data_IF_956315912926
#
_entry.id   IF_956315912926
#
_cell.length_a   1.000
_cell.length_b   1.000
_cell.length_c   1.000
_cell.angle_alpha   90.00
_cell.angle_beta   90.00
_cell.angle_gamma   90.00
#
_symmetry.space_group_name_H-M   'P 1'
#
loop_
_entity.id
_entity.type
_entity.pdbx_description
1 polymer ?
#
# COMPACT_ATOMS: atom_id res chain seq x y z
N UNK A 1 34.20 -69.23 54.78
CA UNK A 1 34.63 -68.02 55.23
C UNK A 1 35.10 -67.56 53.95
N UNK A 2 33.64 -66.73 53.23
CA UNK A 2 34.55 -66.60 51.65
C UNK A 2 34.13 -64.63 51.78
N UNK A 3 36.01 -64.52 51.15
CA UNK A 3 35.94 -63.00 50.97
C UNK A 3 35.33 -62.47 50.27
N UNK A 4 34.67 -61.28 50.67
CA UNK A 4 33.92 -59.93 50.27
C UNK A 4 34.79 -59.51 48.99
N UNK A 5 35.12 -58.70 47.79
CA UNK A 5 34.95 -58.11 46.64
C UNK A 5 34.04 -57.40 46.49
N UNK A 6 34.78 -56.01 47.21
CA UNK A 6 34.23 -54.63 47.02
C UNK A 6 34.69 -53.99 45.27
N UNK A 7 33.02 -53.87 44.43
CA UNK A 7 33.16 -52.91 43.40
C UNK A 7 32.88 -51.57 43.86
N UNK A 8 34.05 -50.78 43.30
CA UNK A 8 33.46 -49.32 43.52
C UNK A 8 33.26 -48.77 41.86
N UNK A 9 32.04 -48.51 42.35
CA UNK A 9 31.23 -48.00 41.00
C UNK A 9 31.59 -46.41 40.52
N UNK A 10 32.34 -45.71 39.64
CA UNK A 10 32.30 -44.35 39.62
C UNK A 10 31.29 -43.93 39.02
N UNK A 11 30.49 -42.88 39.71
CA UNK A 11 29.21 -42.39 38.96
C UNK A 11 29.76 -41.12 37.97
N UNK A 12 29.99 -41.23 37.25
CA UNK A 12 30.21 -40.07 36.21
C UNK A 12 29.08 -39.25 36.44
N UNK A 13 29.37 -37.93 36.91
CA UNK A 13 28.63 -36.83 36.76
C UNK A 13 27.92 -36.09 35.14
N UNK A 14 26.97 -36.38 34.50
CA UNK A 14 26.29 -35.66 33.43
C UNK A 14 25.74 -34.76 33.88
N UNK A 15 26.81 -33.66 33.17
CA UNK A 15 26.09 -32.03 33.30
C UNK A 15 25.75 -32.11 32.04
N UNK A 16 24.21 -31.91 32.30
CA UNK A 16 23.55 -31.15 31.28
C UNK A 16 23.30 -29.90 31.86
N UNK A 17 23.88 -29.43 30.44
CA UNK A 17 23.39 -28.41 29.71
C UNK A 17 22.22 -28.07 29.57
N UNK A 18 21.48 -27.56 30.22
CA UNK A 18 20.25 -26.38 29.75
C UNK A 18 20.21 -25.41 29.11
N UNK A 19 20.28 -25.42 27.64
CA UNK A 19 20.15 -23.69 27.13
C UNK A 19 18.19 -24.07 27.16
N UNK A 20 18.29 -22.73 28.26
CA UNK A 20 16.87 -22.05 28.36
C UNK A 20 16.72 -21.45 26.89
N UNK A 21 15.39 -21.58 26.49
CA UNK A 21 15.09 -21.28 25.48
C UNK A 21 14.54 -19.19 25.84
N UNK A 22 15.45 -18.82 25.60
CA UNK A 22 15.23 -17.26 25.97
C UNK A 22 13.18 -17.48 25.49
N UNK A 23 12.29 -16.53 26.36
CA UNK A 23 11.53 -15.84 26.03
C UNK A 23 11.66 -14.97 25.71
N UNK A 24 11.06 -14.95 24.16
CA UNK A 24 11.01 -13.79 23.03
C UNK A 24 9.67 -12.68 23.44
N UNK A 25 10.91 -11.50 24.32
CA UNK A 25 9.79 -10.83 24.53
C UNK A 25 9.58 -9.93 23.50
N UNK A 26 7.92 -9.31 23.55
CA UNK A 26 7.09 -8.98 22.21
C UNK A 26 7.92 -7.30 22.20
N UNK A 27 8.38 -6.72 21.20
CA UNK A 27 9.01 -5.58 21.22
C UNK A 27 8.06 -4.58 21.78
N UNK A 28 8.80 -3.78 22.31
CA UNK A 28 8.18 -2.37 22.89
C UNK A 28 7.91 -1.18 21.86
N UNK A 29 7.42 -1.29 21.12
CA UNK A 29 7.92 0.49 20.20
C UNK A 29 7.77 0.99 20.74
N UNK A 30 8.45 2.77 20.34
CA UNK A 30 8.80 3.40 20.66
C UNK A 30 10.02 3.80 21.81
N UNK A 31 10.75 2.86 21.85
CA UNK A 31 11.33 2.60 23.41
C UNK A 31 13.01 3.31 22.72
N UNK A 32 13.09 3.22 21.72
CA UNK A 32 14.93 3.74 21.31
C UNK A 32 15.71 2.73 21.21
N UNK A 33 15.37 1.43 20.89
CA UNK A 33 15.71 0.33 20.65
C UNK A 33 15.05 -0.40 19.45
N UNK A 34 16.45 -1.11 18.41
CA UNK A 34 15.86 -1.69 17.07
C UNK A 34 15.76 -2.86 17.61
N UNK A 35 14.30 -3.90 17.78
CA UNK A 35 14.44 -5.15 18.49
C UNK A 35 13.88 -6.23 17.15
N UNK A 36 13.42 -7.26 17.57
CA UNK A 36 12.93 -8.07 16.35
C UNK A 36 11.92 -7.77 16.48
N UNK A 37 11.46 -7.68 15.18
CA UNK A 37 9.50 -7.21 14.47
C UNK A 37 9.40 -6.21 14.15
N UNK A 38 10.31 -5.49 14.25
CA UNK A 38 10.72 -3.83 14.63
C UNK A 38 11.35 -3.15 12.93
N UNK A 39 10.41 -2.25 12.74
CA UNK A 39 11.09 -1.65 11.63
C UNK A 39 11.79 0.09 12.07
N UNK A 40 12.77 0.64 11.74
CA UNK A 40 13.79 1.53 12.72
C UNK A 40 14.60 2.44 11.44
N UNK A 41 14.31 3.81 11.28
CA UNK A 41 14.67 4.85 11.19
C UNK A 41 15.79 5.61 12.45
N UNK A 42 16.88 5.14 11.24
CA UNK A 42 17.88 6.20 12.37
C UNK A 42 18.35 7.69 11.69
N UNK A 43 18.86 8.62 12.35
CA UNK A 43 18.93 10.09 12.24
C UNK A 43 20.44 9.98 11.27
N UNK A 44 21.54 9.39 11.19
CA UNK A 44 22.40 9.38 10.32
C UNK A 44 22.59 8.40 9.71
N UNK A 45 23.59 8.12 8.66
CA UNK A 45 23.90 6.84 7.70
C UNK A 45 24.35 6.03 8.51
N UNK A 46 24.53 4.86 7.90
CA UNK A 46 25.03 3.64 8.37
C UNK A 46 24.39 2.87 9.51
N UNK A 47 23.05 2.96 9.96
CA UNK A 47 22.66 2.93 10.98
C UNK A 47 23.33 3.59 12.55
N UNK A 48 24.11 4.79 12.20
CA UNK A 48 24.27 5.79 13.30
C UNK A 48 23.24 6.70 13.98
N UNK A 49 23.77 7.10 15.21
CA UNK A 49 23.02 8.33 15.76
C UNK A 49 21.63 7.46 16.47
N UNK A 50 20.75 8.55 17.36
CA UNK A 50 19.56 8.34 17.73
C UNK A 50 18.75 7.19 16.91
N UNK A 51 17.87 6.47 16.85
CA UNK A 51 16.83 5.62 16.82
C UNK A 51 15.63 6.10 16.52
N UNK A 52 14.59 5.40 15.53
CA UNK A 52 12.88 5.89 15.79
C UNK A 52 12.69 3.91 15.52
N UNK A 53 11.93 3.43 16.37
CA UNK A 53 11.28 2.36 16.24
C UNK A 53 10.32 1.94 16.02
N UNK A 54 9.45 1.56 15.73
CA UNK A 54 8.27 1.20 14.75
C UNK A 54 7.56 -0.48 14.76
N UNK A 55 6.95 -0.89 15.32
CA UNK A 55 6.09 -2.48 14.68
C UNK A 55 4.60 -2.28 13.56
N UNK A 56 4.30 -0.99 13.75
CA UNK A 56 3.19 -1.06 13.09
C UNK A 56 3.20 0.02 11.46
N UNK A 57 2.58 0.43 10.53
CA UNK A 57 2.94 1.34 9.62
C UNK A 57 2.63 2.52 10.22
N UNK A 58 3.16 3.50 9.51
CA UNK A 58 2.85 5.09 9.87
C UNK A 58 3.23 5.95 8.76
N UNK A 59 1.60 6.49 8.45
CA UNK A 59 1.15 7.34 7.75
C UNK A 59 1.60 8.53 7.56
N UNK A 60 2.22 9.22 8.64
CA UNK A 60 2.31 10.80 9.02
C UNK A 60 3.76 10.41 10.18
N UNK A 61 4.68 11.16 10.22
CA UNK A 61 5.77 10.78 11.05
C UNK A 61 5.41 12.45 12.28
N UNK A 62 5.15 13.58 11.69
CA UNK A 62 4.45 14.59 11.73
C UNK A 62 5.37 15.41 12.01
N UNK A 63 5.08 17.17 11.71
CA UNK A 63 6.11 18.34 11.65
C UNK A 63 7.15 18.84 12.88
N UNK A 64 5.91 18.59 13.77
CA UNK A 64 6.60 19.02 14.88
C UNK A 64 6.05 18.34 16.17
N UNK A 65 6.68 18.46 17.28
CA UNK A 65 6.35 17.84 18.89
C UNK A 65 5.24 18.86 19.59
N UNK A 66 4.22 18.47 19.93
CA UNK A 66 4.14 17.45 20.54
C UNK A 66 3.42 15.68 20.29
N UNK A 67 3.27 16.19 18.77
CA UNK A 67 2.61 15.26 17.69
C UNK A 67 3.54 14.61 16.86
N UNK A 68 4.54 14.73 16.24
CA UNK A 68 5.72 14.50 15.60
C UNK A 68 6.14 12.71 17.11
N UNK A 69 7.05 12.03 15.95
CA UNK A 69 7.63 10.82 16.31
C UNK A 69 8.79 11.52 16.31
N UNK A 70 9.57 11.43 17.37
CA UNK A 70 10.92 11.77 17.96
C UNK A 70 12.01 10.53 17.13
N UNK A 71 12.78 10.86 17.29
CA UNK A 71 14.56 9.55 17.71
C UNK A 71 14.39 9.58 19.38
N UNK A 72 14.41 8.49 19.47
CA UNK A 72 14.28 8.29 20.94
C UNK A 72 15.31 7.75 21.93
N UNK A 73 16.65 6.86 21.00
CA UNK A 73 18.30 6.66 21.98
C UNK A 73 18.58 7.63 21.94
N UNK A 74 19.72 7.38 22.84
CA UNK A 74 20.73 8.34 22.89
C UNK A 74 21.77 8.53 21.94
N UNK A 75 22.18 9.61 21.48
CA UNK A 75 22.82 10.09 20.02
C UNK A 75 22.29 11.22 19.82
N UNK A 76 23.33 11.34 18.34
CA UNK A 76 23.08 12.31 17.65
C UNK A 76 21.85 12.41 17.03
N UNK A 77 20.41 13.17 17.16
CA UNK A 77 19.29 13.35 16.62
C UNK A 77 18.40 13.12 17.75
N UNK A 78 18.21 13.18 18.68
CA UNK A 78 17.73 12.77 19.83
C UNK A 78 16.80 13.94 19.94
N UNK A 79 15.62 13.20 20.30
CA UNK A 79 14.52 14.24 20.52
C UNK A 79 13.89 15.54 19.04
N UNK A 80 14.41 15.11 18.15
CA UNK A 80 14.10 15.71 16.30
C UNK A 80 13.18 14.45 16.30
N UNK A 81 12.23 15.32 15.16
CA UNK A 81 11.01 14.59 14.72
C UNK A 81 11.76 13.67 13.52
N UNK A 82 11.74 12.67 12.90
CA UNK A 82 11.77 12.10 12.10
C UNK A 82 11.64 12.08 10.85
N UNK A 83 10.57 13.25 10.55
CA UNK A 83 10.25 13.61 9.18
C UNK A 83 11.39 14.66 9.01
N UNK A 84 11.37 14.50 7.68
CA UNK A 84 12.64 15.02 7.14
C UNK A 84 13.83 14.84 7.72
N UNK A 85 14.36 13.88 8.79
CA UNK A 85 15.66 13.97 9.06
C UNK A 85 16.05 12.29 9.55
N UNK A 86 15.24 11.41 9.12
CA UNK A 86 16.08 9.77 8.54
C UNK A 86 17.16 9.84 7.84
N UNK A 87 18.24 9.14 7.79
CA UNK A 87 18.93 8.77 6.92
C UNK A 87 19.36 7.33 6.54
N UNK A 88 18.97 6.56 7.07
CA UNK A 88 19.27 5.16 7.40
C UNK A 88 18.14 3.91 8.19
N UNK A 89 18.23 2.99 7.78
CA UNK A 89 17.21 1.95 8.04
C UNK A 89 17.58 0.80 8.61
N UNK A 90 16.93 -0.05 9.42
CA UNK A 90 17.14 -1.32 9.57
C UNK A 90 15.68 -1.85 9.28
N UNK A 91 15.26 -2.71 8.78
CA UNK A 91 13.95 -3.53 8.54
C UNK A 91 14.28 -4.47 9.53
N UNK A 92 13.93 -4.85 10.97
CA UNK A 92 13.93 -6.35 11.69
C UNK A 92 12.37 -7.34 11.73
N UNK A 93 11.72 -6.50 10.71
CA UNK A 93 10.61 -7.07 10.35
C UNK A 93 10.80 -8.42 9.86
N UNK A 94 9.57 -9.10 9.22
CA UNK A 94 9.60 -10.64 8.62
C UNK A 94 8.80 -10.25 7.52
N UNK A 95 8.90 -9.15 7.21
CA UNK A 95 8.15 -8.19 5.81
C UNK A 95 8.89 -7.56 5.08
N UNK A 96 8.87 -7.16 4.09
CA UNK A 96 9.54 -6.22 3.37
C UNK A 96 8.93 -4.66 3.71
N UNK A 97 9.38 -3.30 3.83
CA UNK A 97 9.08 -2.08 4.93
C UNK A 97 9.18 -1.53 3.54
N UNK A 98 8.46 -0.40 3.22
CA UNK A 98 8.62 0.80 2.51
C UNK A 98 8.43 1.84 3.03
N UNK A 99 10.19 2.99 2.89
CA UNK A 99 9.81 4.43 2.68
C UNK A 99 9.45 5.32 2.30
N UNK A 100 8.79 6.18 2.44
CA UNK A 100 8.40 7.19 1.41
C UNK A 100 8.53 8.93 1.63
N UNK A 101 8.51 9.57 0.46
CA UNK A 101 9.16 10.84 0.60
C UNK A 101 8.07 11.58 1.43
N UNK A 102 6.91 11.78 0.92
CA UNK A 102 5.58 12.42 1.65
C UNK A 102 4.54 11.29 2.15
N UNK A 103 4.10 11.95 3.62
CA UNK A 103 2.95 11.41 4.54
C UNK A 103 1.86 10.58 3.22
N UNK A 104 1.22 9.83 3.86
CA UNK A 104 0.18 9.17 3.61
C UNK A 104 0.46 8.15 2.24
N UNK A 105 2.17 7.71 2.53
CA UNK A 105 2.26 6.48 1.52
C UNK A 105 2.79 7.16 0.02
N UNK A 106 3.07 8.56 0.13
CA UNK A 106 2.87 9.19 -1.08
C UNK A 106 4.42 9.66 -2.09
N UNK A 107 4.84 10.10 -3.07
CA UNK A 107 6.34 10.58 -3.56
C UNK A 107 7.44 9.51 -3.59
N UNK A 108 8.54 9.93 -3.90
CA UNK A 108 9.43 8.79 -3.77
C UNK A 108 9.47 7.88 -3.02
N UNK A 109 10.11 7.01 -3.22
CA UNK A 109 10.06 5.84 -2.14
C UNK A 109 11.29 4.79 -1.87
N UNK A 110 11.41 4.04 -0.97
CA UNK A 110 12.43 3.14 -1.09
C UNK A 110 11.94 1.87 0.14
N UNK A 111 12.10 0.40 -0.84
CA UNK A 111 11.84 -0.84 -0.22
C UNK A 111 13.00 -1.28 0.15
N UNK A 112 12.66 -1.99 1.74
CA UNK A 112 14.06 -2.67 2.32
C UNK A 112 13.38 -4.24 1.91
N UNK A 113 14.07 -5.24 2.00
CA UNK A 113 13.58 -6.31 2.09
C UNK A 113 13.92 -6.91 3.62
N UNK A 114 12.67 -8.09 3.87
CA UNK A 114 12.99 -8.53 5.45
C UNK A 114 13.92 -8.24 5.87
N UNK A 115 14.74 -7.93 7.53
CA UNK A 115 16.26 -7.99 7.70
C UNK A 115 17.11 -7.51 7.07
N UNK A 116 16.79 -6.44 5.93
CA UNK A 116 18.01 -5.71 5.49
C UNK A 116 17.79 -4.41 6.22
N UNK A 117 19.17 -3.72 5.93
CA UNK A 117 19.74 -2.67 6.46
C UNK A 117 20.40 -1.66 5.38
N UNK A 118 20.40 -0.48 5.66
CA UNK A 118 20.62 0.27 4.40
C UNK A 118 20.75 1.86 4.52
N UNK A 119 21.22 2.33 3.73
CA UNK A 119 21.09 4.39 3.68
C UNK A 119 20.16 4.66 2.69
N UNK A 120 19.36 5.55 3.32
CA UNK A 120 18.02 6.23 2.45
C UNK A 120 18.69 6.43 1.41
N UNK A 121 17.98 6.74 -0.01
CA UNK A 121 18.76 7.30 -1.44
C UNK A 121 18.65 8.62 -1.43
N UNK A 122 19.65 9.06 -2.39
CA UNK A 122 19.47 10.47 -1.78
C UNK A 122 18.52 11.13 -1.81
N UNK A 123 17.33 10.91 -2.72
CA UNK A 123 16.14 11.87 -3.02
C UNK A 123 15.53 11.66 -1.58
N UNK A 124 15.63 10.71 -0.62
CA UNK A 124 14.50 10.01 0.62
C UNK A 124 15.70 10.16 1.79
N UNK A 125 16.89 10.21 1.67
CA UNK A 125 17.67 10.70 3.02
C UNK A 125 17.49 12.35 3.26
N UNK A 126 16.92 12.50 4.64
CA UNK A 126 16.66 13.70 5.05
C UNK A 126 15.35 13.98 4.33
N UNK A 127 14.52 12.99 3.84
CA UNK A 127 13.44 13.96 3.10
C UNK A 127 12.34 12.81 2.80
N UNK A 128 11.75 12.39 4.32
CA UNK A 128 10.79 10.94 4.51
C UNK A 128 9.58 11.36 5.65
N UNK A 129 8.65 11.26 5.39
CA UNK A 129 7.87 11.54 6.31
C UNK A 129 6.71 10.20 6.35
N UNK A 130 6.55 8.76 5.84
CA UNK A 130 5.89 8.01 6.14
C UNK A 130 6.76 6.62 5.84
N UNK A 131 5.97 5.05 6.30
CA UNK A 131 6.67 4.01 6.23
C UNK A 131 5.41 2.77 6.32
N UNK A 132 5.24 1.85 5.37
CA UNK A 132 4.55 0.62 5.28
C UNK A 132 5.17 -0.30 5.21
N UNK A 133 4.83 -1.04 6.39
CA UNK A 133 5.46 -2.48 6.55
C UNK A 133 3.84 -3.82 5.55
N UNK A 134 4.96 -4.64 5.29
CA UNK A 134 4.46 -5.86 4.20
C UNK A 134 4.05 -5.33 2.40
N UNK A 135 5.12 -4.22 1.80
CA UNK A 135 4.71 -3.58 0.93
C UNK A 135 5.80 -3.78 0.32
N UNK A 136 6.12 -4.85 -0.55
CA UNK A 136 7.20 -5.36 -1.08
C UNK A 136 7.89 -4.74 -2.81
N UNK A 137 7.28 -3.31 -2.65
CA UNK A 137 7.73 -2.76 -4.35
C UNK A 137 6.27 -3.07 -5.60
N UNK A 138 5.25 -2.58 -4.59
CA UNK A 138 3.91 -2.35 -6.21
C UNK A 138 4.81 -1.22 -6.00
N UNK A 139 4.86 -0.72 -7.63
CA UNK A 139 4.79 0.58 -8.08
C UNK A 139 3.74 1.16 -6.78
N UNK A 140 4.21 2.60 -6.79
CA UNK A 140 3.32 3.95 -5.69
C UNK A 140 1.83 3.66 -6.00
N UNK A 141 1.15 3.30 -4.44
CA UNK A 141 -0.05 4.15 -4.36
C UNK A 141 0.65 6.02 -4.83
N UNK A 142 0.60 6.38 -6.01
CA UNK A 142 0.84 7.68 -5.94
C UNK A 142 0.39 8.46 -5.09
N UNK A 143 0.42 9.26 -4.45
CA UNK A 143 0.26 10.67 -3.59
C UNK A 143 -1.22 10.98 -4.41
N UNK A 144 -2.95 11.15 -3.97
CA UNK A 144 -3.51 11.04 -4.66
C UNK A 144 -2.97 12.76 -5.61
N UNK A 145 -3.57 12.34 -6.63
CA UNK A 145 -2.76 13.31 -7.66
C UNK A 145 -3.88 14.85 -7.54
N UNK A 146 -3.11 16.22 -7.21
CA UNK A 146 -4.06 17.14 -7.28
C UNK A 146 -5.15 17.45 -8.53
N UNK A 147 -5.51 16.71 -8.92
CA UNK A 147 -6.82 16.94 -9.61
C UNK A 147 -7.94 17.51 -8.91
N UNK A 148 -8.60 18.69 -9.46
CA UNK A 148 -9.64 19.07 -9.26
C UNK A 148 -10.92 18.03 -8.39
N UNK A 149 -11.17 19.10 -7.49
CA UNK A 149 -12.65 17.93 -7.07
C UNK A 149 -13.60 17.89 -8.14
N UNK A 150 -14.50 17.00 -8.43
CA UNK A 150 -15.47 17.06 -9.11
C UNK A 150 -16.53 17.79 -8.65
N UNK A 151 -17.49 18.03 -9.62
CA UNK A 151 -19.12 18.16 -9.08
C UNK A 151 -19.53 17.37 -8.49
N UNK A 152 -21.20 17.14 -7.63
CA UNK A 152 -21.31 15.91 -7.54
C UNK A 152 -22.30 15.49 -8.55
N UNK A 153 -22.39 14.22 -8.63
CA UNK A 153 -23.42 13.35 -10.02
C UNK A 153 -24.70 14.24 -9.58
N UNK A 154 -25.35 14.49 -10.75
CA UNK A 154 -26.84 15.44 -10.45
C UNK A 154 -28.13 13.91 -10.41
N UNK A 155 -27.28 12.81 -11.80
CA UNK A 155 -28.51 12.24 -12.37
C UNK A 155 -28.49 10.65 -11.28
N UNK A 156 -29.94 10.22 -11.50
CA UNK A 156 -30.45 9.23 -10.80
C UNK A 156 -30.14 8.20 -11.53
N UNK A 157 -30.27 6.82 -10.83
CA UNK A 157 -29.76 5.90 -11.33
C UNK A 157 -30.31 5.16 -12.07
N UNK A 158 -30.06 4.42 -13.31
CA UNK A 158 -30.49 4.50 -14.79
C UNK A 158 -29.83 2.95 -15.50
N UNK A 159 -30.24 2.52 -16.62
CA UNK A 159 -29.87 1.60 -17.42
C UNK A 159 -29.77 2.14 -18.57
N UNK A 160 -28.71 1.81 -19.84
CA UNK A 160 -28.64 2.27 -20.65
C UNK A 160 -27.51 0.94 -21.63
N UNK A 161 -28.78 0.49 -22.28
CA UNK A 161 -28.00 -0.50 -23.65
C UNK A 161 -26.54 -0.34 -23.77
N UNK A 162 -25.45 -1.08 -23.29
CA UNK A 162 -24.23 -0.72 -23.85
C UNK A 162 -24.13 -0.74 -24.94
N UNK A 163 -23.56 0.04 -26.37
CA UNK A 163 -21.88 0.90 -25.54
C UNK A 163 -22.66 2.47 -25.40
N UNK A 164 -24.08 2.32 -24.97
CA UNK A 164 -24.27 3.90 -24.46
C UNK A 164 -23.89 3.73 -23.03
N UNK A 165 -23.45 4.94 -22.55
CA UNK A 165 -23.24 5.36 -21.05
C UNK A 165 -24.40 5.60 -20.29
N UNK A 166 -24.98 5.22 -19.37
CA UNK A 166 -25.73 6.24 -18.78
C UNK A 166 -25.36 8.10 -18.10
N UNK A 167 -26.57 8.47 -18.38
CA UNK A 167 -25.93 9.89 -17.82
C UNK A 167 -25.67 10.35 -16.81
N UNK A 168 -25.93 9.30 -15.38
CA UNK A 168 -24.91 9.10 -14.76
C UNK A 168 -23.43 8.77 -14.80
N UNK A 169 -23.28 8.06 -15.61
CA UNK A 169 -21.77 7.37 -16.25
C UNK A 169 -20.88 8.32 -17.04
N UNK A 170 -22.00 8.84 -18.14
CA UNK A 170 -21.70 9.82 -18.77
C UNK A 170 -21.02 10.83 -17.91
N UNK A 171 -21.34 11.60 -16.77
CA UNK A 171 -21.17 12.65 -16.18
C UNK A 171 -20.04 12.31 -15.42
N UNK A 172 -19.45 11.04 -14.85
CA UNK A 172 -17.91 10.67 -14.50
C UNK A 172 -16.99 10.75 -15.75
N UNK A 173 -17.58 10.03 -16.90
CA UNK A 173 -16.56 10.38 -18.26
C UNK A 173 -16.32 11.80 -18.10
N UNK A 174 -17.08 12.80 -18.53
CA UNK A 174 -16.96 14.23 -18.52
C UNK A 174 -15.84 14.79 -17.57
N UNK A 175 -16.56 14.55 -16.23
CA UNK A 175 -15.33 14.82 -15.10
C UNK A 175 -14.22 13.97 -15.12
N UNK A 176 -13.90 12.88 -15.82
CA UNK A 176 -12.96 12.43 -15.91
C UNK A 176 -12.12 13.31 -16.63
N UNK A 177 -12.21 13.02 -18.00
CA UNK A 177 -11.77 14.26 -18.95
C UNK A 177 -11.38 15.29 -18.44
N UNK A 178 -12.24 16.23 -18.08
CA UNK A 178 -12.32 17.73 -17.44
C UNK A 178 -11.32 17.80 -16.42
N UNK A 179 -11.06 16.93 -15.39
CA UNK A 179 -10.57 17.40 -14.47
C UNK A 179 -9.00 16.56 -14.35
N UNK A 180 -8.85 15.84 -15.17
CA UNK A 180 -7.62 14.57 -15.58
C UNK A 180 -6.98 14.56 -16.56
N UNK A 181 -7.49 15.15 -17.83
CA UNK A 181 -7.17 15.24 -19.19
C UNK A 181 -7.37 13.75 -19.56
N UNK A 182 -7.48 12.86 -19.15
CA UNK A 182 -8.14 11.30 -20.00
C UNK A 182 -8.85 10.96 -19.98
N UNK A 183 -8.89 11.02 -21.60
CA UNK A 183 -9.91 11.09 -23.18
C UNK A 183 -10.84 9.80 -23.21
N UNK A 184 -9.84 8.85 -22.94
CA UNK A 184 -9.66 7.08 -23.10
C UNK A 184 -10.39 6.28 -22.24
N UNK A 185 -11.44 7.23 -22.08
CA UNK A 185 -12.93 5.94 -21.37
C UNK A 185 -14.06 5.86 -22.19
N UNK A 186 -14.45 4.69 -22.60
CA UNK A 186 -15.76 3.85 -22.99
C UNK A 186 -16.12 2.79 -21.81
N UNK A 187 -17.71 2.32 -22.12
CA UNK A 187 -18.41 1.64 -21.51
C UNK A 187 -17.72 0.03 -22.20
N UNK A 188 -17.57 0.23 -23.56
CA UNK A 188 -17.88 -1.26 -24.75
C UNK A 188 -18.50 -1.62 -24.78
N UNK A 189 -18.42 -2.28 -26.04
CA UNK A 189 -19.90 -2.95 -26.18
C UNK A 189 -20.56 -4.32 -25.63
N UNK A 190 -21.37 -4.27 -25.99
CA UNK A 190 -22.43 -5.14 -25.13
C UNK A 190 -21.97 -6.52 -25.51
N UNK A 191 -21.75 -7.23 -24.21
CA UNK A 191 -21.24 -8.57 -23.78
C UNK A 191 -22.23 -10.04 -23.54
N UNK A 192 -22.84 -10.35 -24.64
CA UNK A 192 -23.68 -11.63 -24.93
C UNK A 192 -23.34 -12.99 -23.52
N UNK A 193 -22.15 -12.88 -23.44
CA UNK A 193 -21.51 -14.12 -22.85
C UNK A 193 -21.49 -14.01 -21.26
N UNK A 194 -22.07 -12.23 -20.86
CA UNK A 194 -22.70 -11.69 -19.26
C UNK A 194 -23.49 -11.81 -19.16
N UNK A 195 -24.06 -11.68 -17.81
CA UNK A 195 -24.91 -11.24 -17.54
C UNK A 195 -26.05 -9.99 -18.30
N UNK A 196 -26.97 -9.69 -18.31
CA UNK A 196 -27.68 -8.76 -19.08
C UNK A 196 -27.33 -7.56 -17.93
N UNK A 197 -27.96 -7.51 -17.10
CA UNK A 197 -27.50 -6.41 -15.51
C UNK A 197 -25.32 -6.38 -15.21
N UNK A 198 -24.83 -6.76 -16.02
CA UNK A 198 -23.46 -6.34 -15.86
C UNK A 198 -23.54 -4.96 -15.61
N UNK A 199 -22.61 -4.55 -14.95
CA UNK A 199 -22.25 -2.70 -15.36
C UNK A 199 -21.96 -2.44 -16.63
N UNK A 200 -21.09 -3.20 -16.94
CA UNK A 200 -21.10 -2.76 -18.78
C UNK A 200 -22.32 -2.97 -19.37
N UNK A 201 -22.85 -4.04 -19.64
CA UNK A 201 -24.39 -4.07 -20.65
C UNK A 201 -25.38 -3.56 -20.04
N UNK A 202 -25.42 -2.73 -18.61
CA UNK A 202 -26.32 -2.22 -18.07
C UNK A 202 -25.60 -0.07 -18.51
N UNK A 203 -24.29 0.06 -19.08
CA UNK A 203 -23.71 1.07 -19.26
C UNK A 203 -23.41 2.35 -18.11
N UNK A 204 -23.30 1.51 -16.68
CA UNK A 204 -22.71 1.54 -15.79
C UNK A 204 -21.49 1.16 -14.92
N UNK A 205 -20.44 1.13 -16.43
CA UNK A 205 -18.87 0.90 -15.98
C UNK A 205 -17.97 2.01 -16.87
N UNK A 206 -16.96 2.20 -17.02
CA UNK A 206 -16.00 2.82 -17.91
C UNK A 206 -14.93 1.68 -17.47
N UNK A 207 -14.20 1.44 -19.00
CA UNK A 207 -13.10 1.37 -19.08
C UNK A 207 -12.17 2.22 -19.30
N UNK A 208 -11.36 2.89 -18.62
CA UNK A 208 -10.55 3.69 -19.42
C UNK A 208 -9.04 3.51 -19.41
N UNK A 209 -8.61 3.84 -20.55
CA UNK A 209 -6.87 3.39 -21.40
C UNK A 209 -5.88 4.36 -20.98
N UNK A 210 -5.02 4.36 -20.40
CA UNK A 210 -4.18 4.95 -19.94
C UNK A 210 -2.90 5.89 -21.18
N UNK A 211 -3.74 6.22 -21.79
CA UNK A 211 -2.90 6.69 -23.54
C UNK A 211 -2.67 5.35 -24.46
N UNK A 212 -2.73 4.52 -24.19
CA UNK A 212 -2.60 3.16 -24.64
C UNK A 212 -3.62 2.71 -25.11
N UNK A 213 -3.76 1.52 -25.91
CA UNK A 213 -4.60 0.50 -26.52
C UNK A 213 -4.89 -0.97 -25.59
N UNK A 214 -5.61 -1.30 -25.25
CA UNK A 214 -6.58 -2.50 -24.41
C UNK A 214 -5.52 -3.55 -25.33
N UNK A 215 -4.87 -4.96 -24.09
CA UNK A 215 -4.24 -5.92 -24.63
C UNK A 215 -2.84 -5.49 -24.28
N UNK A 216 -2.11 -4.24 -23.99
CA UNK A 216 -0.48 -3.90 -23.69
C UNK A 216 -0.84 -3.39 -22.49
N UNK A 217 0.65 -4.41 -21.54
CA UNK A 217 1.22 -3.56 -20.48
C UNK A 217 1.74 -1.99 -20.67
N UNK A 218 0.87 -1.11 -19.58
CA UNK A 218 1.49 0.19 -19.53
C UNK A 218 2.55 0.56 -19.36
N UNK A 219 3.57 1.30 -19.07
CA UNK A 219 4.54 1.84 -19.40
C UNK A 219 4.44 2.51 -17.85
N UNK A 220 5.60 2.63 -16.88
CA UNK A 220 5.72 2.75 -15.65
C UNK A 220 5.04 4.43 -15.52
N UNK A 221 5.31 5.14 -16.13
CA UNK A 221 4.58 6.79 -16.40
C UNK A 221 3.08 6.57 -16.05
N UNK A 222 2.86 5.53 -17.15
CA UNK A 222 1.12 5.21 -17.30
C UNK A 222 0.72 4.18 -16.33
N UNK A 223 1.41 3.93 -15.69
CA UNK A 223 0.87 3.11 -14.39
C UNK A 223 0.93 3.79 -13.43
N UNK A 224 1.90 5.06 -12.93
CA UNK A 224 1.63 5.98 -12.42
C UNK A 224 0.43 6.90 -12.43
N UNK A 225 0.03 7.48 -13.87
CA UNK A 225 -0.84 8.11 -14.58
C UNK A 225 -2.23 7.14 -14.11
N UNK A 226 -2.34 6.14 -14.59
CA UNK A 226 -3.26 5.42 -13.95
C UNK A 226 -3.72 4.99 -12.67
N UNK A 227 -2.83 5.03 -11.40
CA UNK A 227 -2.70 4.80 -10.13
C UNK A 227 -3.38 6.13 -9.56
N UNK A 228 -3.15 7.37 -10.29
CA UNK A 228 -3.66 8.86 -10.35
C UNK A 228 -5.53 8.92 -10.18
N UNK A 229 -5.79 8.56 -11.07
CA UNK A 229 -6.71 8.17 -11.57
C UNK A 229 -7.75 7.49 -10.98
N UNK A 230 -7.44 6.39 -10.29
CA UNK A 230 -7.79 5.12 -9.39
C UNK A 230 -7.84 6.13 -8.07
N UNK A 231 -7.12 7.02 -7.50
CA UNK A 231 -7.23 7.02 -6.38
C UNK A 231 -8.11 8.66 -6.55
N UNK A 232 -8.24 9.09 -7.32
CA UNK A 232 -9.20 10.30 -7.75
C UNK A 232 -10.49 9.74 -7.31
N UNK A 233 -11.08 8.92 -8.08
CA UNK A 233 -12.07 7.83 -8.57
C UNK A 233 -12.26 7.49 -6.90
N UNK A 234 -11.19 6.87 -5.90
CA UNK A 234 -11.56 6.47 -4.65
C UNK A 234 -11.92 7.73 -3.83
N UNK A 235 -11.12 8.66 -3.84
CA UNK A 235 -11.05 9.93 -3.31
C UNK A 235 -12.78 10.48 -3.75
N UNK A 236 -13.07 11.22 -4.21
CA UNK A 236 -14.37 11.45 -4.51
C UNK A 236 -15.58 10.57 -4.99
N UNK A 237 -15.44 8.91 -4.51
CA UNK A 237 -16.51 7.76 -5.09
C UNK A 237 -17.79 8.78 -4.42
N UNK A 238 -17.63 9.32 -3.36
CA UNK A 238 -19.01 9.81 -3.15
C UNK A 238 -19.84 10.92 -3.79
N UNK A 239 -18.91 12.15 -4.51
CA UNK A 239 -19.34 12.79 -5.54
C UNK A 239 -19.80 12.27 -6.77
N UNK A 240 -19.02 11.37 -7.03
CA UNK A 240 -19.25 10.71 -8.60
C UNK A 240 -20.26 9.43 -8.57
N UNK A 241 -20.57 8.83 -7.39
CA UNK A 241 -21.15 7.50 -7.40
C UNK A 241 -20.63 6.39 -7.71
N UNK A 242 -19.18 6.13 -7.12
CA UNK A 242 -18.28 5.41 -7.90
C UNK A 242 -18.55 4.20 -6.73
N UNK A 243 -18.89 3.21 -7.08
CA UNK A 243 -18.89 1.50 -6.18
C UNK A 243 -17.68 0.86 -5.85
N UNK A 244 -16.53 0.84 -7.27
CA UNK A 244 -16.06 0.20 -7.07
C UNK A 244 -14.86 0.30 -8.33
N UNK A 245 -13.67 0.28 -8.04
CA UNK A 245 -11.99 1.20 -9.13
C UNK A 245 -11.80 -0.06 -9.56
N UNK A 246 -10.95 -0.73 -10.15
CA UNK A 246 -10.12 -2.03 -10.51
C UNK A 246 -9.03 -1.08 -11.43
N UNK A 247 -7.57 -1.35 -10.79
CA UNK A 247 -6.37 -0.69 -11.53
C UNK A 247 -5.05 -1.81 -11.25
N UNK A 248 -4.46 -2.89 -12.06
CA UNK A 248 -2.92 -3.44 -11.61
C UNK A 248 -3.66 -4.66 -10.96
N UNK A 249 -4.45 -5.65 -11.00
CA UNK A 249 -5.06 -6.86 -10.77
C UNK A 249 -5.25 -6.25 -9.00
N UNK A 250 -6.10 -5.10 -8.93
CA UNK A 250 -5.96 -4.49 -7.52
C UNK A 250 -7.35 -3.82 -7.85
N UNK A 251 -8.40 -4.38 -7.05
CA UNK A 251 -9.59 -3.92 -6.42
C UNK A 251 -10.04 -2.98 -5.04
N UNK A 252 -10.72 -1.32 -5.35
CA UNK A 252 -11.03 -0.88 -4.36
C UNK A 252 -12.39 -0.51 -4.47
N UNK A 253 -13.68 -0.99 -3.31
CA UNK A 253 -15.04 -0.87 -2.94
C UNK A 253 -15.10 -0.01 -1.79
N UNK A 254 -16.36 0.92 -2.19
CA UNK A 254 -17.08 1.62 -1.16
C UNK A 254 -17.66 0.85 0.16
N UNK A 255 -18.29 -0.65 -0.12
CA UNK A 255 -18.74 -1.31 0.84
C UNK A 255 -17.79 -1.94 1.33
N UNK A 256 -16.58 -1.86 1.32
CA UNK A 256 -15.17 -2.66 1.44
C UNK A 256 -13.92 -1.43 1.83
N UNK A 257 -14.35 -0.56 2.02
CA UNK A 257 -13.37 0.88 2.21
C UNK A 257 -12.02 0.89 3.21
N UNK A 258 -12.30 -0.15 4.47
CA UNK A 258 -11.33 -0.09 5.13
C UNK A 258 -10.82 -0.91 5.21
N UNK A 259 -10.78 -1.93 4.17
CA UNK A 259 -9.76 -2.89 3.86
C UNK A 259 -8.54 -2.58 2.77
N UNK A 260 -9.07 -0.72 2.59
CA UNK A 260 -7.92 -0.64 1.47
C UNK A 260 -8.33 -1.28 0.17
N UNK A 261 -7.03 -1.20 -0.74
CA UNK A 261 -6.96 -1.94 -2.11
C UNK A 261 -6.25 -3.51 -1.75
N UNK A 262 -7.59 -3.98 -2.71
CA UNK A 262 -7.31 -5.48 -2.12
C UNK A 262 -6.67 -6.00 -3.53
N UNK A 263 -6.03 -7.77 -3.42
CA UNK A 263 -5.96 -8.48 -4.90
C UNK A 263 -7.85 -8.67 -4.91
N UNK A 264 -7.24 -8.15 -6.99
CA UNK A 264 -8.14 -8.45 -7.67
C UNK A 264 -7.96 -10.33 -8.89
N UNK A 265 -8.97 -11.14 -8.20
CA UNK A 265 -8.89 -12.27 -8.03
C UNK A 265 -9.68 -12.90 -9.36
N UNK A 266 -10.52 -11.97 -9.84
CA UNK A 266 -11.60 -12.62 -11.16
C UNK A 266 -10.72 -12.25 -12.23
N UNK A 267 -9.61 -12.42 -12.42
CA UNK A 267 -8.79 -11.62 -13.72
C UNK A 267 -7.25 -11.81 -13.52
N UNK A 268 -6.43 -12.54 -14.41
CA UNK A 268 -4.59 -12.81 -14.42
C UNK A 268 -4.20 -12.24 -15.22
N UNK A 269 -4.78 -12.35 -16.50
CA UNK A 269 -4.41 -11.50 -17.61
C UNK A 269 -4.43 -10.29 -18.11
N UNK A 270 -3.68 -9.69 -18.63
CA UNK A 270 -3.45 -8.27 -18.52
C UNK A 270 -4.61 -7.77 -18.98
N UNK A 271 -5.76 -7.90 -19.79
CA UNK A 271 -6.92 -7.00 -19.70
C UNK A 271 -7.74 -7.75 -18.84
N UNK A 272 -8.22 -9.06 -18.88
CA UNK A 272 -9.58 -9.33 -17.77
C UNK A 272 -8.50 -9.33 -16.09
N UNK A 273 -7.41 -8.73 -15.96
CA UNK A 273 -6.75 -8.46 -14.47
C UNK A 273 -6.79 -6.89 -14.33
N UNK A 274 -7.02 -6.24 -15.52
CA UNK A 274 -7.37 -5.01 -15.49
C UNK A 274 -5.58 -3.94 -15.67
N UNK A 275 -5.15 -4.87 -15.74
CA UNK A 275 -3.27 -4.34 -16.17
C UNK A 275 -3.45 -3.11 -17.49
N UNK A 276 -4.59 -2.99 -18.35
CA UNK A 276 -4.13 -1.96 -19.15
C UNK A 276 -5.28 -0.91 -19.51
N UNK A 277 -6.25 -1.31 -18.67
CA UNK A 277 -7.25 0.23 -18.27
C UNK A 277 -7.64 0.07 -16.62
N UNK A 278 -7.83 1.49 -16.42
CA UNK A 278 -8.25 1.74 -15.09
C UNK A 278 -10.01 1.32 -15.63
N UNK A 279 -10.69 0.61 -14.38
CA UNK A 279 -12.16 0.38 -14.84
C UNK A 279 -12.69 0.51 -13.04
N UNK A 280 -13.77 1.74 -13.68
CA UNK A 280 -15.13 1.82 -12.69
C UNK A 280 -16.18 1.41 -12.66
N UNK A 281 -16.93 0.92 -12.02
CA UNK A 281 -18.38 1.00 -11.88
C UNK A 281 -19.28 2.12 -11.16
N UNK A 282 -20.27 2.06 -11.37
CA UNK A 282 -21.14 3.69 -11.06
C UNK A 282 -22.48 2.76 -10.61
N UNK A 283 -22.74 3.61 -9.45
CA UNK A 283 -24.18 3.05 -8.41
C UNK A 283 -25.10 3.01 -9.67
N UNK A 284 -25.88 1.51 -9.62
CA UNK A 284 -26.85 1.40 -10.64
C UNK A 284 -28.02 0.68 -10.05
N UNK A 285 -29.25 0.50 -10.47
CA UNK A 285 -30.27 -0.12 -10.14
C UNK A 285 -30.58 -2.00 -9.67
N UNK A 286 -29.22 -2.55 -9.95
CA UNK A 286 -29.21 -3.51 -9.85
C UNK A 286 -27.83 -4.09 -9.00
N UNK A 287 -27.07 -3.20 -8.48
CA UNK A 287 -26.44 -3.71 -7.62
C UNK A 287 -25.17 -4.54 -7.99
N UNK A 288 -24.07 -5.09 -7.35
CA UNK A 288 -22.75 -6.21 -7.59
C UNK A 288 -23.03 -7.43 -7.95
#
# INVERSE_FOLDING_TARGET
>A
MLKKFTFVALMGALVTASFGAGVANAATERNGSCESGEFCLYYNSDQAGSVSDFAGSVADYGDSQPSCYEFKSAGNGQGVCVKNNAASVWNKTNKAVTVFYNSNYGGAKQTFAAGAKGNLKAELKNENASHRIGDAGGDPDPAPGTYPAPEANPHPEATAKAPNATKRTQFIDDQIASKTGEKQCWVGDYRSYESATSNHNTGNALDCTISNAIGTYPTESQKAQGWKLAYWLQKYASKLDVRYVIWQGKIWSVARASEGWRTYTAGTGVTNGHYDHVHVSVQNPHGD
#
